data_IF_127799539596
#
_entry.id   IF_127799539596
#
_cell.length_a   1.000
_cell.length_b   1.000
_cell.length_c   1.000
_cell.angle_alpha   90.00
_cell.angle_beta   90.00
_cell.angle_gamma   90.00
#
_symmetry.space_group_name_H-M   'P 1'
#
loop_
_entity.id
_entity.type
_entity.pdbx_description
1 polymer ?
#
# COMPACT_ATOMS: atom_id res chain seq x y z
N UNK A 1 21.04 -6.93 -16.17
CA UNK A 1 21.89 -6.51 -14.77
C UNK A 1 20.64 -6.86 -13.88
N UNK A 2 21.26 -7.80 -12.76
CA UNK A 2 20.76 -7.64 -11.87
C UNK A 2 20.44 -6.14 -10.56
N UNK A 3 19.99 -5.81 -10.41
CA UNK A 3 19.89 -4.53 -9.52
C UNK A 3 20.53 -5.47 -8.14
N UNK A 4 21.49 -4.60 -7.76
CA UNK A 4 21.71 -4.27 -6.68
C UNK A 4 20.91 -4.09 -5.34
N UNK A 5 21.88 -4.44 -4.08
CA UNK A 5 20.77 -4.18 -2.91
C UNK A 5 20.77 -2.86 -2.75
N UNK A 6 21.73 -1.81 -2.70
CA UNK A 6 21.43 -0.03 -2.69
C UNK A 6 19.92 0.13 -4.02
N UNK A 7 20.60 -0.29 -5.01
CA UNK A 7 19.59 -0.03 -6.25
C UNK A 7 18.38 -0.39 -6.15
N UNK A 8 17.72 -1.14 -5.58
CA UNK A 8 16.45 -2.22 -4.45
C UNK A 8 15.89 -1.25 -4.03
N UNK A 9 16.76 -0.87 -2.98
CA UNK A 9 16.23 -0.03 -2.19
C UNK A 9 15.69 1.51 -2.14
N UNK A 10 16.68 1.94 -3.14
CA UNK A 10 16.75 3.20 -4.01
C UNK A 10 15.24 3.09 -4.87
N UNK A 11 15.03 2.22 -5.67
CA UNK A 11 14.10 2.00 -6.32
C UNK A 11 12.61 1.96 -6.05
N UNK A 12 12.48 1.48 -4.42
CA UNK A 12 11.28 1.30 -3.43
C UNK A 12 10.84 2.32 -2.99
N UNK A 13 12.06 3.42 -2.27
CA UNK A 13 11.81 4.65 -1.75
C UNK A 13 11.81 5.82 -2.87
N UNK A 14 11.94 5.55 -4.18
CA UNK A 14 11.28 6.35 -5.01
C UNK A 14 9.91 5.96 -5.64
N UNK A 15 9.18 4.62 -5.61
CA UNK A 15 7.87 4.06 -5.77
C UNK A 15 7.24 4.27 -4.41
N UNK A 16 7.74 4.26 -3.33
CA UNK A 16 6.70 4.75 -2.27
C UNK A 16 6.71 6.52 -2.41
N UNK A 17 7.33 7.04 -2.82
CA UNK A 17 7.43 8.34 -3.21
C UNK A 17 6.49 9.13 -4.32
N UNK A 18 6.17 8.08 -5.13
CA UNK A 18 5.45 8.31 -6.50
C UNK A 18 4.29 7.86 -6.10
N UNK A 19 3.86 6.80 -5.28
CA UNK A 19 2.95 6.25 -5.12
C UNK A 19 1.72 7.77 -3.79
N UNK A 20 2.35 7.80 -2.47
CA UNK A 20 2.28 8.62 -1.51
C UNK A 20 1.61 10.28 -2.39
N UNK A 21 2.53 10.31 -3.23
CA UNK A 21 2.43 11.93 -4.33
C UNK A 21 0.90 12.14 -4.43
N UNK A 22 1.11 10.85 -5.56
CA UNK A 22 -0.52 10.05 -6.63
C UNK A 22 -1.54 10.50 -5.24
N UNK A 23 -1.62 9.87 -4.51
CA UNK A 23 -2.66 9.56 -3.43
C UNK A 23 -2.45 11.11 -2.83
N UNK A 24 -1.87 11.58 -2.15
CA UNK A 24 -2.22 12.83 -1.73
C UNK A 24 -2.90 14.17 -2.49
N UNK A 25 -2.27 14.11 -3.46
CA UNK A 25 -2.68 14.81 -4.48
C UNK A 25 -4.27 14.92 -5.12
N UNK A 26 -5.01 13.41 -4.95
CA UNK A 26 -5.61 13.01 -5.22
C UNK A 26 -6.89 12.84 -3.95
N UNK A 27 -6.58 12.70 -2.87
CA UNK A 27 -7.32 11.91 -1.72
C UNK A 27 -7.28 13.22 -0.29
N UNK A 28 -6.13 13.41 -0.07
CA UNK A 28 -6.22 13.99 1.24
C UNK A 28 -4.57 14.66 1.22
N UNK A 29 -4.32 15.56 1.59
CA UNK A 29 -2.87 16.57 1.70
C UNK A 29 -2.07 16.04 2.97
N UNK A 30 -2.79 15.65 3.58
CA UNK A 30 -2.01 14.87 4.57
C UNK A 30 -1.43 13.61 4.88
N UNK A 31 -1.62 12.91 3.58
CA UNK A 31 -0.80 12.00 2.75
C UNK A 31 0.98 11.27 2.83
N UNK A 32 1.60 10.74 3.08
CA UNK A 32 3.28 10.80 3.29
C UNK A 32 3.47 9.73 2.79
N UNK A 33 4.94 9.31 2.59
CA UNK A 33 5.85 8.27 3.12
C UNK A 33 5.45 7.79 4.67
N UNK A 34 5.34 6.55 5.49
CA UNK A 34 5.56 6.00 6.55
C UNK A 34 6.36 6.31 6.92
N UNK A 35 7.08 7.59 7.91
CA UNK A 35 8.35 7.00 8.70
C UNK A 35 8.61 6.21 9.55
N UNK A 36 9.21 5.16 9.75
CA UNK A 36 9.28 4.11 10.02
C UNK A 36 9.25 4.51 11.85
N UNK A 37 8.50 4.10 12.60
CA UNK A 37 8.41 4.39 14.04
C UNK A 37 8.17 3.43 14.94
N UNK A 38 9.09 2.95 15.88
CA UNK A 38 8.98 2.10 16.89
C UNK A 38 9.47 0.82 15.96
N UNK A 39 8.96 -1.05 16.50
CA UNK A 39 9.29 -1.85 16.09
C UNK A 39 8.74 -2.50 14.80
N UNK A 40 7.03 -2.37 15.27
CA UNK A 40 6.18 -2.92 14.18
C UNK A 40 6.47 -1.92 13.01
N UNK A 41 6.31 -2.82 12.25
CA UNK A 41 6.03 -2.41 10.43
C UNK A 41 4.37 -2.65 10.49
N UNK A 42 3.99 -1.23 9.89
CA UNK A 42 2.64 -0.46 9.87
C UNK A 42 2.36 0.29 8.40
N UNK A 43 2.91 -0.06 7.44
CA UNK A 43 3.27 -0.21 5.59
C UNK A 43 4.00 1.08 5.20
N UNK A 44 3.85 1.42 4.36
CA UNK A 44 4.91 2.15 3.83
C UNK A 44 4.23 3.60 3.24
N UNK A 45 2.84 4.04 3.86
CA UNK A 45 2.41 5.19 3.17
C UNK A 45 1.47 5.28 4.44
N UNK A 46 1.32 6.47 5.22
CA UNK A 46 0.88 7.28 6.04
C UNK A 46 -0.43 7.86 6.03
N UNK A 47 -1.62 7.80 6.66
CA UNK A 47 -2.90 8.36 6.96
C UNK A 47 -3.82 8.39 5.51
N UNK A 48 -3.77 7.45 4.93
CA UNK A 48 -4.46 6.87 4.02
C UNK A 48 -5.91 6.53 4.70
N UNK A 49 -7.26 6.29 4.09
CA UNK A 49 -8.45 6.15 4.74
C UNK A 49 -9.36 6.09 3.60
N UNK A 50 -10.22 5.26 3.98
CA UNK A 50 -11.42 5.17 2.59
C UNK A 50 -12.35 6.28 3.45
N UNK A 51 -13.46 6.43 2.48
CA UNK A 51 -14.81 7.19 2.21
C UNK A 51 -15.26 7.14 3.41
N UNK A 52 -15.54 6.02 4.52
CA UNK A 52 -15.86 5.98 6.14
C UNK A 52 -14.97 6.60 6.85
N UNK A 53 -13.84 7.30 6.33
CA UNK A 53 -12.79 7.35 7.65
C UNK A 53 -12.12 6.70 8.01
N UNK A 54 -12.35 5.14 7.78
CA UNK A 54 -11.43 3.90 8.15
C UNK A 54 -9.86 4.03 8.22
N UNK A 55 -9.03 3.73 8.59
CA UNK A 55 -7.52 3.57 8.25
C UNK A 55 -7.34 2.42 6.82
N UNK A 56 -6.65 2.61 6.00
CA UNK A 56 -5.97 1.50 5.06
C UNK A 56 -3.99 1.62 5.04
N UNK A 57 -4.00 -0.01 5.59
CA UNK A 57 -2.83 -0.29 6.03
C UNK A 57 -2.50 -0.12 4.08
N UNK A 58 -1.00 0.51 3.44
CA UNK A 58 -0.58 0.57 1.96
C UNK A 58 0.96 -0.31 1.94
N UNK A 59 0.88 -1.45 1.57
CA UNK A 59 2.65 -1.58 1.14
C UNK A 59 2.71 -1.62 0.08
N UNK A 60 3.87 -1.35 -0.06
CA UNK A 60 4.48 -1.04 -1.73
C UNK A 60 5.68 -2.03 -2.41
N UNK A 61 5.55 -2.51 -3.57
CA UNK A 61 6.50 -3.67 -4.10
C UNK A 61 6.74 -3.16 -5.34
N UNK A 62 7.67 -2.52 -5.69
CA UNK A 62 8.88 -2.86 -6.88
C UNK A 62 9.57 -3.78 -6.81
N UNK A 63 9.10 -5.28 -7.38
CA UNK A 63 9.86 -6.68 -7.98
C UNK A 63 9.78 -6.11 -9.70
N UNK A 64 10.15 -5.24 -10.27
CA UNK A 64 10.78 -5.35 -11.73
C UNK A 64 9.77 -5.95 -12.39
N UNK A 65 8.21 -6.08 -11.70
CA UNK A 65 6.60 -5.99 -13.05
C UNK A 65 6.53 -7.88 -12.39
N UNK A 66 7.57 -8.29 -11.71
CA UNK A 66 6.78 -9.63 -11.14
C UNK A 66 5.80 -9.83 -9.94
N UNK A 67 5.07 -10.42 -9.72
CA UNK A 67 4.10 -10.23 -8.77
C UNK A 67 4.51 -11.70 -7.91
N UNK A 68 4.35 -11.42 -6.42
CA UNK A 68 4.27 -12.65 -5.20
C UNK A 68 2.95 -12.33 -4.58
N UNK A 69 1.80 -12.66 -4.75
CA UNK A 69 0.93 -11.93 -4.20
C UNK A 69 1.00 -12.95 -2.49
N UNK A 70 0.95 -14.32 -3.04
CA UNK A 70 0.69 -14.76 -1.49
C UNK A 70 1.63 -14.14 0.26
N UNK A 71 2.73 -13.81 -0.64
CA UNK A 71 3.66 -13.14 0.35
C UNK A 71 3.09 -11.67 0.83
N UNK A 72 2.99 -11.10 -0.06
CA UNK A 72 2.82 -9.56 -0.29
C UNK A 72 1.43 -8.91 0.63
N UNK A 73 0.50 -10.07 0.48
CA UNK A 73 -0.78 -10.03 1.20
C UNK A 73 -0.85 -10.24 2.43
N UNK A 74 -0.21 -11.17 2.56
CA UNK A 74 0.29 -11.59 4.30
C UNK A 74 1.04 -10.81 4.99
N UNK A 75 1.53 -9.78 4.38
CA UNK A 75 2.51 -9.05 4.87
C UNK A 75 1.60 -7.47 4.91
N UNK A 76 0.65 -7.03 3.86
CA UNK A 76 0.44 -6.37 4.03
C UNK A 76 -1.22 -6.20 5.33
N UNK A 77 -1.47 -7.36 5.48
CA UNK A 77 -2.48 -7.88 6.61
C UNK A 77 -1.98 -7.85 7.77
N UNK A 78 -0.67 -8.37 8.29
CA UNK A 78 0.36 -8.10 8.91
C UNK A 78 0.53 -6.75 9.72
N UNK A 79 0.43 -5.86 8.91
CA UNK A 79 1.16 -4.85 9.00
C UNK A 79 -0.52 -3.66 9.68
N UNK A 80 -1.84 -3.77 8.72
CA UNK A 80 -3.06 -3.42 9.36
C UNK A 80 -3.13 -3.96 10.39
N UNK A 81 -2.83 -5.18 10.70
CA UNK A 81 -3.33 -5.75 12.63
C UNK A 81 -2.20 -5.01 13.18
N UNK A 82 -1.14 -4.77 13.11
CA UNK A 82 -0.13 -3.63 13.01
C UNK A 82 -0.66 -2.48 13.58
N UNK A 83 -1.07 -2.03 12.49
CA UNK A 83 -1.59 -0.15 12.89
C UNK A 83 -2.88 0.01 13.30
N UNK A 84 -3.76 -0.86 13.56
CA UNK A 84 -5.13 -1.43 14.23
C UNK A 84 -5.89 -0.77 12.62
N UNK A 85 -5.23 -1.26 11.56
CA UNK A 85 -6.26 -0.61 10.18
C UNK A 85 -7.48 -1.41 9.73
N UNK A 86 -8.10 -1.04 9.10
CA UNK A 86 -9.39 -1.79 8.28
C UNK A 86 -9.29 -2.90 7.40
N UNK A 87 -8.59 -2.32 6.94
CA UNK A 87 -7.96 -3.57 5.72
C UNK A 87 -6.40 -3.07 5.90
N UNK A 88 -5.46 -3.74 4.94
CA UNK A 88 -4.48 -3.59 4.50
C UNK A 88 -4.12 -4.40 3.19
N UNK A 89 -3.51 -3.50 1.54
CA UNK A 89 -3.36 -3.90 0.62
C UNK A 89 -1.88 -3.58 -0.07
N UNK A 90 -1.93 -3.90 -1.32
CA UNK A 90 -0.47 -3.98 -2.22
C UNK A 90 -0.70 -3.22 -2.80
N UNK A 91 0.51 -1.92 -3.37
CA UNK A 91 0.33 -1.14 -4.49
C UNK A 91 1.63 -1.74 -4.75
N UNK A 92 1.68 -2.63 -6.36
CA UNK A 92 2.51 -3.39 -6.71
C UNK A 92 3.24 -2.63 -8.39
N UNK A 93 4.45 -2.05 -8.94
CA UNK A 93 5.03 -2.05 -9.73
C UNK A 93 4.34 -2.52 -11.24
N UNK A 94 3.84 -1.77 -12.13
CA UNK A 94 3.78 -2.33 -13.23
C UNK A 94 4.56 -2.29 -14.46
N UNK A 95 4.66 -3.24 -14.54
CA UNK A 95 6.14 -3.45 -15.70
C UNK A 95 5.38 -2.53 -16.96
N UNK A 96 6.56 -1.67 -17.35
CA UNK A 96 5.96 -0.75 -18.58
C UNK A 96 5.61 0.30 -18.64
N UNK A 97 5.24 0.83 -17.53
CA UNK A 97 4.44 2.19 -17.20
C UNK A 97 5.61 2.65 -16.31
N UNK A 98 5.33 4.12 -16.15
CA UNK A 98 5.74 4.81 -14.44
C UNK A 98 4.77 6.05 -13.65
N UNK A 99 3.24 5.69 -14.97
CA UNK A 99 2.22 6.51 -14.32
C UNK A 99 1.36 5.67 -13.23
N UNK A 100 1.53 6.87 -12.32
CA UNK A 100 0.72 6.22 -11.00
C UNK A 100 -0.07 5.49 -10.68
N UNK A 101 -1.69 6.63 -11.60
CA UNK A 101 -2.61 5.48 -11.60
C UNK A 101 -3.09 4.50 -12.42
N UNK A 102 -2.04 3.58 -13.12
CA UNK A 102 -1.82 2.66 -13.57
C UNK A 102 -1.32 1.58 -13.14
N UNK A 103 -0.82 1.54 -11.54
CA UNK A 103 0.07 0.79 -10.82
C UNK A 103 -0.97 -0.30 -10.20
N UNK A 104 -0.39 -2.26 -9.92
CA UNK A 104 -1.91 -2.32 -9.43
C UNK A 104 -1.93 -2.48 -8.52
N UNK A 105 -2.89 -2.30 -7.66
CA UNK A 105 -3.85 -2.34 -6.40
C UNK A 105 -4.58 -3.54 -6.19
N UNK A 106 -3.88 -4.59 -4.89
CA UNK A 106 -3.36 -5.38 -4.92
C UNK A 106 -4.59 -6.15 -3.74
N UNK A 107 -5.27 -6.72 -3.47
CA UNK A 107 -5.81 -7.20 -2.10
C UNK A 107 -6.97 -8.52 -2.13
N UNK A 108 -7.22 -9.23 -1.38
CA UNK A 108 -8.06 -10.75 -1.60
C UNK A 108 -10.16 -9.86 -1.49
N UNK A 109 -10.17 -10.48 -1.63
CA UNK A 109 -11.60 -10.53 -2.32
C UNK A 109 -12.67 -9.82 -1.01
N UNK A 110 -12.00 -10.40 0.44
CA UNK A 110 -12.41 -10.42 1.43
C UNK A 110 -12.03 -8.75 2.31
N UNK A 111 -11.11 -8.57 1.59
CA UNK A 111 -10.47 -7.04 2.04
C UNK A 111 -11.20 -6.12 0.79
N UNK A 112 -11.75 -6.06 0.00
CA UNK A 112 -12.47 -5.76 -1.13
C UNK A 112 -14.17 -5.07 -0.18
N UNK A 113 -14.96 -6.56 0.12
CA UNK A 113 -15.90 -6.36 0.65
C UNK A 113 -15.49 -5.54 2.15
N UNK A 114 -14.65 -5.72 2.61
CA UNK A 114 -14.78 -5.00 3.96
C UNK A 114 -14.50 -3.44 3.39
N UNK A 115 -14.35 -3.20 2.66
CA UNK A 115 -13.86 -2.01 2.34
C UNK A 115 -15.40 -1.11 1.34
N UNK A 116 -16.44 -1.76 0.63
CA UNK A 116 -17.26 -1.37 0.01
C UNK A 116 -18.69 -2.13 1.03
N UNK A 117 -18.45 -2.40 2.39
CA UNK A 117 -19.48 -1.92 3.48
C UNK A 117 -19.20 -1.14 3.96
N UNK A 118 -20.49 -0.56 4.07
CA UNK A 118 -20.89 0.75 4.97
C UNK A 118 -20.81 0.47 6.85
N UNK A 119 -19.73 1.27 7.24
CA UNK A 119 -20.35 0.95 8.82
C UNK A 119 -21.27 0.52 9.32
N UNK A 120 -21.67 -0.32 10.12
CA UNK A 120 -22.96 -1.03 11.15
C UNK A 120 -23.99 -1.86 10.26
N UNK A 121 -23.13 -2.25 8.65
CA UNK A 121 -24.16 -3.19 8.38
C UNK A 121 -23.74 -4.49 8.64
N UNK A 122 -24.48 -5.16 9.57
CA UNK A 122 -24.31 -6.88 9.59
C UNK A 122 -25.39 -7.15 8.51
N UNK A 123 -25.11 -8.28 7.74
CA UNK A 123 -25.60 -9.04 6.95
C UNK A 123 -26.82 -10.16 7.63
#
# INVERSE_FOLDING_TARGET
MSRTRKSAKQAGARFERLISDYLRDNLDDRIDRRVKTGAKDCGDIANVRDSHNRRIVIETKDYGGKLNLPQWTKEAHTEADNDNAHVGLVIAKRRGTTDPGKQWAIMEVEDLIKLLKSPGNVL
#
